data_IF_885009769663
#
_entry.id   IF_885009769663
#
_cell.length_a   1.000
_cell.length_b   1.000
_cell.length_c   1.000
_cell.angle_alpha   90.00
_cell.angle_beta   90.00
_cell.angle_gamma   90.00
#
_symmetry.space_group_name_H-M   'P 1'
#
loop_
_entity.id
_entity.type
_entity.pdbx_description
1 polymer ?
#
# COMPACT_ATOMS: atom_id res chain seq x y z
N UNK A 1 -35.96 -49.37 -5.43
CA UNK A 1 -34.38 -48.96 -5.68
C UNK A 1 -34.20 -48.74 -4.11
N UNK A 2 -33.00 -49.70 -3.36
CA UNK A 2 -32.62 -49.52 -2.03
C UNK A 2 -31.65 -48.83 -1.72
N UNK A 3 -31.77 -47.67 -1.20
CA UNK A 3 -30.63 -46.68 -1.05
C UNK A 3 -29.68 -47.31 -0.17
N UNK A 4 -28.55 -47.63 -0.44
CA UNK A 4 -27.58 -47.53 0.09
C UNK A 4 -27.19 -45.88 1.20
N UNK A 5 -27.74 -46.21 2.53
CA UNK A 5 -26.92 -45.56 3.31
C UNK A 5 -25.97 -45.42 3.77
N UNK A 6 -25.56 -44.72 3.91
CA UNK A 6 -23.81 -43.81 4.34
C UNK A 6 -23.55 -44.25 6.05
N UNK A 7 -22.72 -45.22 6.23
CA UNK A 7 -22.41 -45.57 7.59
C UNK A 7 -21.92 -44.66 8.56
N UNK A 8 -22.33 -44.69 9.75
CA UNK A 8 -21.66 -43.43 10.77
C UNK A 8 -20.15 -43.98 10.91
N UNK A 9 -19.40 -45.07 10.85
CA UNK A 9 -18.47 -45.25 10.82
C UNK A 9 -16.89 -44.47 9.58
N UNK A 10 -18.04 -44.80 8.50
CA UNK A 10 -17.60 -43.63 7.03
C UNK A 10 -17.26 -42.29 7.28
N UNK A 11 -18.59 -41.97 7.98
CA UNK A 11 -18.73 -40.29 8.50
C UNK A 11 -17.69 -40.07 9.43
N UNK A 12 -17.19 -40.94 10.40
CA UNK A 12 -16.54 -40.72 11.31
C UNK A 12 -14.81 -40.34 11.00
N UNK A 13 -14.08 -40.99 9.97
CA UNK A 13 -13.34 -41.30 9.42
C UNK A 13 -13.16 -40.25 8.70
N UNK A 14 -14.33 -39.83 7.79
CA UNK A 14 -13.98 -38.52 6.52
C UNK A 14 -13.90 -37.49 7.61
N UNK A 15 -14.57 -37.34 8.67
CA UNK A 15 -14.64 -36.04 9.37
C UNK A 15 -13.06 -36.13 10.62
N UNK A 16 -12.25 -36.88 10.80
CA UNK A 16 -10.98 -37.30 11.02
C UNK A 16 -9.90 -36.92 10.64
N UNK A 17 -10.27 -37.46 9.65
CA UNK A 17 -9.38 -36.76 8.01
C UNK A 17 -9.08 -35.14 8.02
N UNK A 18 -10.98 -34.83 7.78
CA UNK A 18 -10.80 -32.83 7.53
C UNK A 18 -10.01 -32.44 8.53
N UNK A 19 -10.55 -33.11 9.59
CA UNK A 19 -10.31 -32.18 11.13
C UNK A 19 -8.13 -31.75 10.69
N UNK A 20 -7.71 -33.24 10.58
CA UNK A 20 -6.15 -32.79 10.58
C UNK A 20 -5.87 -32.23 9.49
N UNK A 21 -6.38 -32.34 8.48
CA UNK A 21 -5.93 -31.24 7.37
C UNK A 21 -6.35 -30.04 7.63
N UNK A 22 -7.21 -29.85 7.96
CA UNK A 22 -8.03 -28.08 8.40
C UNK A 22 -6.91 -27.63 9.43
N UNK A 23 -5.98 -28.02 10.33
CA UNK A 23 -5.23 -27.85 11.31
C UNK A 23 -3.61 -27.48 10.32
N UNK A 24 -3.48 -27.95 9.85
CA UNK A 24 -2.30 -28.45 8.78
C UNK A 24 -2.28 -26.66 7.95
N UNK A 25 -3.54 -27.20 6.90
CA UNK A 25 -4.08 -25.75 6.36
C UNK A 25 -3.69 -24.52 6.84
N UNK A 26 -4.40 -24.44 8.14
CA UNK A 26 -4.44 -23.05 8.34
C UNK A 26 -3.03 -22.58 8.73
N UNK A 27 -2.09 -23.26 9.45
CA UNK A 27 -0.86 -22.58 10.19
C UNK A 27 0.35 -22.26 8.54
N UNK A 28 -0.24 -22.94 7.41
CA UNK A 28 -0.09 -22.72 5.99
C UNK A 28 0.14 -21.65 5.49
N UNK A 29 -1.36 -21.45 5.47
CA UNK A 29 -1.92 -20.31 4.99
C UNK A 29 -1.84 -18.84 5.55
N UNK A 30 -1.61 -19.28 6.84
CA UNK A 30 -1.05 -17.50 7.62
C UNK A 30 0.60 -17.66 7.30
N UNK A 31 1.64 -18.14 6.34
CA UNK A 31 2.69 -17.86 5.91
C UNK A 31 2.37 -17.21 4.86
N UNK A 32 1.37 -17.91 3.50
CA UNK A 32 1.58 -17.33 2.50
C UNK A 32 0.76 -16.12 2.57
N UNK A 33 -0.33 -15.58 3.38
CA UNK A 33 -0.57 -14.62 4.19
C UNK A 33 -0.10 -13.17 3.71
N UNK A 34 1.12 -13.67 4.58
CA UNK A 34 1.69 -12.86 5.52
C UNK A 34 3.51 -12.55 4.30
N UNK A 35 3.45 -13.51 3.60
CA UNK A 35 4.86 -13.42 2.06
C UNK A 35 3.94 -12.55 1.09
N UNK A 36 2.13 -12.32 0.74
CA UNK A 36 1.64 -12.09 -0.26
C UNK A 36 1.94 -10.80 0.63
N UNK A 37 1.49 -10.19 1.97
CA UNK A 37 1.70 -8.53 2.35
C UNK A 37 2.55 -7.75 1.68
N UNK A 38 4.08 -8.85 2.45
CA UNK A 38 5.20 -8.05 2.32
C UNK A 38 5.40 -8.45 0.75
N UNK A 39 4.88 -8.67 -0.30
CA UNK A 39 5.17 -8.94 -1.37
C UNK A 39 4.55 -7.06 -2.32
N UNK A 40 3.44 -7.37 -1.89
CA UNK A 40 2.08 -6.26 -1.96
C UNK A 40 2.83 -5.12 -1.42
N UNK A 41 3.65 -4.65 -0.82
CA UNK A 41 3.98 -4.01 0.09
C UNK A 41 5.38 -3.81 -0.50
N UNK A 42 6.41 -4.65 -1.06
CA UNK A 42 7.44 -4.19 -2.80
C UNK A 42 6.50 -3.44 -3.95
N UNK A 43 5.37 -4.09 -4.17
CA UNK A 43 4.83 -3.64 -5.51
C UNK A 43 4.06 -2.23 -4.88
N UNK A 44 3.66 -1.97 -3.86
CA UNK A 44 3.28 -0.76 -3.62
C UNK A 44 4.54 0.78 -3.45
N UNK A 45 5.39 0.13 -2.74
CA UNK A 45 7.03 0.91 -2.79
C UNK A 45 7.26 1.73 -4.04
N UNK A 46 7.56 0.36 -5.45
CA UNK A 46 8.07 0.67 -6.48
C UNK A 46 6.97 1.48 -7.10
N UNK A 47 5.95 1.34 -6.67
CA UNK A 47 4.51 2.29 -7.61
C UNK A 47 4.44 3.68 -7.03
N UNK A 48 5.18 3.90 -5.93
CA UNK A 48 5.07 4.89 -4.95
C UNK A 48 5.94 5.87 -5.88
N UNK A 49 7.64 5.20 -5.96
CA UNK A 49 8.67 5.76 -6.20
C UNK A 49 8.61 6.10 -7.96
N UNK A 50 7.72 5.16 -8.69
CA UNK A 50 7.86 5.38 -10.41
C UNK A 50 6.68 6.52 -10.45
N UNK A 51 6.03 6.20 -9.43
CA UNK A 51 4.86 7.93 -9.48
C UNK A 51 5.63 9.11 -9.32
N UNK A 52 6.20 9.36 -8.38
CA UNK A 52 6.60 10.36 -7.88
C UNK A 52 8.01 10.68 -8.95
N UNK A 53 9.00 10.31 -9.94
CA UNK A 53 9.43 9.89 -10.70
C UNK A 53 8.98 10.74 -12.05
N UNK A 54 7.99 9.58 -12.39
CA UNK A 54 6.71 9.77 -13.50
C UNK A 54 6.35 11.38 -13.44
N UNK A 55 6.03 11.85 -12.90
CA UNK A 55 5.27 13.24 -12.37
C UNK A 55 6.36 14.24 -12.49
N UNK A 56 7.67 14.14 -11.63
CA UNK A 56 8.97 14.77 -11.79
C UNK A 56 9.63 15.02 -13.16
N UNK A 57 9.59 14.02 -13.55
CA UNK A 57 9.85 13.94 -14.97
C UNK A 57 9.05 15.13 -16.31
N UNK A 58 7.62 14.88 -15.94
CA UNK A 58 7.10 15.54 -16.43
C UNK A 58 7.14 16.97 -16.45
N UNK A 59 7.31 17.67 -15.08
CA UNK A 59 8.28 18.93 -15.08
C UNK A 59 9.32 19.56 -16.08
N UNK A 60 10.19 18.39 -15.92
CA UNK A 60 11.39 18.49 -16.76
C UNK A 60 11.17 18.42 -18.67
N UNK A 61 9.75 17.88 -18.92
CA UNK A 61 9.81 17.34 -19.93
C UNK A 61 9.02 18.99 -20.73
N UNK A 62 8.77 20.17 -19.85
CA UNK A 62 8.05 21.26 -20.07
C UNK A 62 7.19 21.96 -19.99
N UNK A 63 6.05 20.64 -18.61
CA UNK A 63 4.55 20.69 -18.07
C UNK A 63 4.80 21.74 -17.18
N UNK A 64 3.73 22.82 -17.07
CA UNK A 64 4.07 23.85 -15.86
C UNK A 64 3.26 23.31 -14.67
N UNK A 65 2.37 22.50 -14.51
CA UNK A 65 1.62 22.44 -13.87
C UNK A 65 1.49 20.41 -13.95
N UNK A 66 1.48 19.92 -12.95
CA UNK A 66 1.20 18.69 -12.77
C UNK A 66 -0.14 18.64 -12.00
N UNK A 67 -0.93 17.34 -12.12
CA UNK A 67 -1.85 17.31 -11.86
C UNK A 67 -2.43 15.90 -10.50
N UNK A 68 -3.42 15.94 -9.78
CA UNK A 68 -3.20 14.89 -8.57
C UNK A 68 -4.93 14.99 -8.28
N UNK A 69 -5.43 13.73 -7.65
CA UNK A 69 -6.08 13.44 -7.49
C UNK A 69 -5.96 13.72 -5.72
N UNK A 70 -7.36 13.99 -5.16
CA UNK A 70 -7.82 14.41 -4.02
C UNK A 70 -9.35 13.81 -3.24
N UNK A 71 -9.00 13.01 -1.88
CA UNK A 71 -10.28 13.16 -1.89
C UNK A 71 -11.08 14.34 -1.08
N UNK A 72 -12.49 14.40 -1.10
CA UNK A 72 -13.05 15.69 -1.28
C UNK A 72 -14.46 15.60 -0.54
N UNK A 73 -14.82 16.12 0.59
CA UNK A 73 -16.17 15.59 0.77
C UNK A 73 -16.95 16.81 0.64
N UNK A 74 -17.87 16.46 -0.68
CA UNK A 74 -18.73 17.54 -0.89
C UNK A 74 -20.46 17.70 0.14
N UNK A 75 -19.83 17.44 1.02
CA UNK A 75 -21.39 17.24 2.03
C UNK A 75 -22.43 16.41 2.34
N UNK A 76 -22.16 15.50 1.10
CA UNK A 76 -22.70 14.04 1.07
C UNK A 76 -22.02 12.74 1.28
N UNK A 77 -20.96 12.63 0.43
CA UNK A 77 -20.59 11.56 0.25
C UNK A 77 -18.66 12.43 -0.13
N UNK A 78 -18.13 11.29 -0.12
CA UNK A 78 -16.42 11.19 -0.12
C UNK A 78 -16.13 11.35 -1.93
N UNK A 79 -15.44 12.81 -2.86
CA UNK A 79 -15.20 12.20 -3.97
C UNK A 79 -14.12 12.63 -4.30
N UNK A 80 -13.06 12.01 -5.59
CA UNK A 80 -12.09 12.06 -5.79
C UNK A 80 -12.05 13.69 -6.73
N UNK A 81 -10.94 14.51 -6.29
CA UNK A 81 -11.07 15.91 -7.15
C UNK A 81 -9.81 15.75 -7.85
N UNK A 82 -9.80 16.47 -9.31
CA UNK A 82 -8.00 16.84 -9.65
C UNK A 82 -8.09 18.33 -9.42
N UNK A 83 -6.49 18.55 -8.64
CA UNK A 83 -6.35 19.90 -8.17
C UNK A 83 -4.52 19.90 -8.81
N UNK A 84 -3.85 20.88 -9.73
CA UNK A 84 -3.25 21.03 -10.01
C UNK A 84 -2.03 22.01 -9.81
N UNK A 85 -0.87 21.52 -9.50
CA UNK A 85 0.36 22.21 -8.46
C UNK A 85 1.51 22.47 -9.69
N UNK A 86 1.83 23.86 -9.10
CA UNK A 86 3.05 24.14 -10.59
C UNK A 86 4.33 23.51 -10.23
N UNK A 87 4.70 23.17 -11.35
CA UNK A 87 6.15 22.63 -11.45
C UNK A 87 7.20 23.43 -10.73
N UNK A 88 7.38 24.44 -9.94
CA UNK A 88 8.32 25.71 -9.75
C UNK A 88 7.71 25.34 -7.95
N UNK A 89 7.09 24.53 -7.50
CA UNK A 89 6.39 24.46 -6.23
C UNK A 89 7.36 23.85 -5.48
N UNK A 90 8.31 23.55 -4.24
CA UNK A 90 9.29 22.79 -3.70
C UNK A 90 8.54 21.11 -3.84
N UNK A 91 9.63 20.56 -3.67
CA UNK A 91 9.41 18.70 -4.01
C UNK A 91 8.31 18.20 -2.49
N UNK A 92 8.51 19.30 -1.21
CA UNK A 92 7.74 18.84 0.23
C UNK A 92 6.01 19.28 -0.05
N UNK A 93 6.05 20.64 -1.25
CA UNK A 93 4.40 20.95 -1.38
C UNK A 93 3.61 19.78 -2.53
N UNK A 94 5.06 19.12 -3.34
CA UNK A 94 3.99 17.81 -4.42
C UNK A 94 4.01 16.88 -3.60
N UNK A 95 5.14 16.50 -2.10
CA UNK A 95 4.58 15.42 -1.81
C UNK A 95 3.45 15.55 -0.69
N UNK A 96 2.78 16.80 -0.30
CA UNK A 96 1.69 16.47 0.57
C UNK A 96 0.63 16.30 -0.97
N UNK A 97 0.48 16.40 -2.06
CA UNK A 97 0.20 16.62 -3.31
C UNK A 97 -0.41 14.82 -3.44
N UNK A 98 0.69 14.22 -3.55
CA UNK A 98 1.53 12.71 -3.24
C UNK A 98 0.78 12.31 -2.43
N UNK A 99 0.63 12.33 -1.26
CA UNK A 99 0.27 11.98 0.21
C UNK A 99 -1.61 11.93 -0.30
N UNK A 100 -2.23 13.25 -0.37
CA UNK A 100 -3.41 13.45 -1.02
C UNK A 100 -3.74 11.61 -2.53
N UNK A 101 -3.63 12.05 -3.34
CA UNK A 101 -3.04 10.76 -4.50
C UNK A 101 -3.62 9.81 -4.06
N UNK A 102 -2.45 9.32 -3.07
CA UNK A 102 -2.38 7.80 -2.90
C UNK A 102 -3.48 7.37 -1.95
N UNK A 103 -4.19 8.54 -1.44
CA UNK A 103 -5.27 8.59 -0.68
C UNK A 103 -6.78 8.46 -1.46
N UNK A 104 -6.83 9.42 -2.26
CA UNK A 104 -8.10 9.35 -3.60
C UNK A 104 -8.14 7.79 -4.13
N UNK A 105 -6.78 7.13 -4.60
CA UNK A 105 -6.35 5.98 -5.08
C UNK A 105 -6.52 4.53 -4.37
N UNK A 106 -7.11 4.80 -3.00
CA UNK A 106 -7.10 4.12 -2.01
C UNK A 106 -6.38 2.99 -1.29
N UNK A 107 -4.72 3.71 -1.58
CA UNK A 107 -3.69 2.86 -1.54
C UNK A 107 -3.48 2.79 0.23
N UNK A 108 -4.00 1.20 0.65
CA UNK A 108 -4.35 1.09 1.60
C UNK A 108 -3.55 -0.18 2.36
N UNK A 109 -2.76 0.18 3.74
CA UNK A 109 -1.77 -0.94 4.36
C UNK A 109 -1.77 -2.55 3.82
N UNK A 110 -1.20 -3.42 3.25
CA UNK A 110 -1.16 -4.99 3.40
C UNK A 110 -1.33 -5.19 4.53
N UNK A 111 -0.81 -4.72 5.58
CA UNK A 111 -0.80 -5.59 7.39
C UNK A 111 -2.06 -4.84 7.68
N UNK A 112 -2.34 -3.90 7.39
CA UNK A 112 -3.58 -3.23 8.04
C UNK A 112 -4.81 -2.46 7.21
N UNK A 113 -5.31 -3.10 6.69
CA UNK A 113 -6.37 -2.20 5.39
C UNK A 113 -7.33 -1.36 6.10
N UNK A 114 -7.25 -0.95 7.23
CA UNK A 114 -8.08 0.31 7.74
C UNK A 114 -7.16 1.40 7.74
N UNK A 115 -6.15 1.40 7.53
CA UNK A 115 -4.74 2.57 7.59
C UNK A 115 -4.72 2.84 6.18
N UNK A 116 -3.84 3.70 5.92
CA UNK A 116 -3.41 4.09 4.65
C UNK A 116 -1.71 3.51 5.03
N UNK A 117 -1.31 3.34 3.20
CA UNK A 117 0.00 3.04 3.13
C UNK A 117 1.11 4.11 3.03
N UNK A 118 0.73 5.09 2.03
CA UNK A 118 1.05 6.48 2.21
C UNK A 118 1.07 7.51 3.27
N UNK A 119 1.75 7.78 3.93
CA UNK A 119 1.95 9.35 4.48
C UNK A 119 3.33 10.43 4.16
N UNK A 120 2.78 11.32 4.04
CA UNK A 120 4.58 12.94 3.99
C UNK A 120 4.36 12.66 5.74
N UNK A 121 6.05 12.81 5.63
CA UNK A 121 6.29 13.12 7.07
C UNK A 121 7.07 14.59 7.07
N UNK A 122 6.86 15.54 7.81
CA UNK A 122 7.48 16.84 7.92
C UNK A 122 9.43 16.48 8.63
N UNK A 123 9.54 14.95 8.97
CA UNK A 123 11.02 15.22 9.53
C UNK A 123 11.22 13.39 8.76
N UNK A 124 12.46 13.39 9.14
CA UNK A 124 13.05 12.22 8.69
C UNK A 124 12.71 10.99 9.94
N UNK A 125 11.37 10.66 9.73
CA UNK A 125 10.87 9.66 10.55
C UNK A 125 11.34 8.16 9.69
N UNK A 126 11.35 6.69 11.13
CA UNK A 126 11.09 5.37 10.01
C UNK A 126 9.79 5.14 10.18
N UNK A 127 9.39 4.52 9.35
CA UNK A 127 7.88 3.62 9.38
C UNK A 127 7.57 2.59 10.44
N UNK A 128 6.71 3.27 11.45
CA UNK A 128 6.80 2.46 13.23
C UNK A 128 5.77 1.03 12.27
N UNK A 129 5.05 1.01 11.35
CA UNK A 129 4.37 0.02 11.31
C UNK A 129 4.97 -0.79 9.95
N UNK A 130 4.46 -1.94 9.82
CA UNK A 130 4.71 -3.04 8.71
C UNK A 130 3.59 -2.63 7.40
N UNK A 131 4.17 -2.60 6.30
CA UNK A 131 3.40 -2.16 5.35
C UNK A 131 3.42 -0.22 5.34
N UNK A 132 3.41 0.37 5.87
CA UNK A 132 3.99 1.56 5.99
C UNK A 132 4.56 2.17 5.07
N UNK A 133 4.54 3.26 4.05
CA UNK A 133 5.65 4.15 3.08
C UNK A 133 5.77 5.06 3.49
N UNK A 134 6.41 6.13 4.04
CA UNK A 134 6.68 7.38 4.51
C UNK A 134 7.44 7.85 3.61
N UNK A 135 6.68 9.11 2.68
CA UNK A 135 7.64 9.83 2.21
C UNK A 135 8.19 11.67 2.96
N UNK A 136 9.27 11.64 2.65
CA UNK A 136 10.11 13.15 3.59
C UNK A 136 10.91 13.66 2.69
N UNK A 137 10.64 14.89 2.37
CA UNK A 137 11.56 15.66 1.51
C UNK A 137 12.41 16.62 2.08
N UNK A 138 13.78 16.06 2.38
CA UNK A 138 14.38 17.27 3.42
C UNK A 138 14.93 18.20 2.98
N UNK A 139 14.39 18.47 1.31
CA UNK A 139 14.71 20.25 0.59
C UNK A 139 13.87 20.04 -0.01
N UNK A 140 14.37 21.30 -1.14
CA UNK A 140 13.18 21.59 -1.99
C UNK A 140 12.87 20.73 -3.50
N UNK A 141 13.87 19.83 -3.52
CA UNK A 141 14.15 19.15 -4.96
C UNK A 141 14.08 17.53 -4.86
N UNK A 142 14.83 17.33 -3.47
CA UNK A 142 14.52 15.57 -3.06
C UNK A 142 13.74 15.46 -2.30
N UNK A 143 12.56 13.86 -2.72
CA UNK A 143 12.46 13.44 -1.35
C UNK A 143 12.55 11.80 -1.06
N UNK A 144 12.97 11.35 0.10
CA UNK A 144 13.47 9.84 0.30
C UNK A 144 12.00 9.14 0.53
N UNK A 145 11.78 7.95 0.09
CA UNK A 145 10.69 7.01 0.19
C UNK A 145 11.24 6.34 1.39
N UNK A 146 10.70 5.90 2.55
CA UNK A 146 11.19 4.47 3.61
C UNK A 146 10.14 3.46 3.29
N UNK A 147 10.27 2.76 3.13
CA UNK A 147 9.21 1.66 3.82
C UNK A 147 9.72 0.64 4.72
N UNK A 148 8.78 0.23 5.48
CA UNK A 148 8.59 -0.91 6.08
C UNK A 148 8.31 -1.89 5.78
N UNK A 149 8.60 -2.78 5.08
CA UNK A 149 7.80 -4.10 4.58
C UNK A 149 7.97 -5.30 5.68
N UNK A 150 8.36 -5.54 7.07
CA UNK A 150 8.06 -6.06 8.07
C UNK A 150 8.58 -5.35 8.69
N UNK A 151 8.64 -6.51 10.17
CA UNK A 151 9.39 -6.20 11.36
C UNK A 151 10.72 -6.04 11.07
N UNK A 152 11.92 -6.85 10.36
CA UNK A 152 13.42 -6.54 10.13
C UNK A 152 13.66 -6.02 8.57
N UNK A 153 13.01 -5.98 7.61
CA UNK A 153 13.31 -5.60 6.44
C UNK A 153 12.71 -4.63 6.04
N UNK A 154 13.55 -3.34 5.75
CA UNK A 154 13.19 -1.61 4.79
C UNK A 154 13.66 -1.83 3.71
N UNK A 155 13.04 -1.13 2.84
CA UNK A 155 13.33 -0.35 1.90
C UNK A 155 13.27 1.27 1.75
N UNK A 156 14.45 1.81 1.47
CA UNK A 156 14.82 3.19 0.81
C UNK A 156 15.16 3.39 -0.23
N UNK A 157 14.10 4.29 -1.39
CA UNK A 157 14.38 5.15 -2.13
C UNK A 157 14.39 6.59 -2.22
N UNK A 158 15.07 7.11 -2.94
CA UNK A 158 15.24 8.57 -3.18
C UNK A 158 14.91 9.21 -4.55
N UNK A 159 13.99 10.16 -4.72
CA UNK A 159 13.56 10.87 -6.10
C UNK A 159 13.68 12.27 -5.49
N UNK A 160 14.12 12.64 -7.12
CA UNK A 160 14.54 14.17 -7.35
C UNK A 160 13.68 14.29 -8.52
N UNK A 161 13.30 16.27 -8.02
CA UNK A 161 12.55 16.49 -8.99
C UNK A 161 13.31 17.31 -9.88
#
# INVERSE_FOLDING_TARGET
MTQKGFTLIELLVVVAIIGVLAAVGVVAFQGFLNSAKENSTKAQHKSVVNFMQVQFTKCSLGETELSYSKPNWNGSAWVTIIVNESCQSTADIHAKKFDDHFEAEGFLNPFNTGSRAVERKENALEPSRAGAIYIYCPNDTTCEIRTKINNSLWLKDTVTK
#
